data_IF_051801867887
#
_entry.id   IF_051801867887
#
_cell.length_a   1.000
_cell.length_b   1.000
_cell.length_c   1.000
_cell.angle_alpha   90.00
_cell.angle_beta   90.00
_cell.angle_gamma   90.00
#
_symmetry.space_group_name_H-M   'P 1'
#
loop_
_entity.id
_entity.type
_entity.pdbx_description
1 polymer ?
#
# COMPACT_ATOMS: atom_id res chain seq x y z
N UNK A 1 -5.00 -15.22 12.74
CA UNK A 1 -3.55 -15.64 12.95
C UNK A 1 -2.74 -14.12 13.30
N UNK A 2 -2.18 -13.59 14.00
CA UNK A 2 -1.87 -12.25 15.09
C UNK A 2 -0.40 -12.16 14.15
N UNK A 3 -0.31 -11.23 14.52
CA UNK A 3 1.25 -10.72 13.86
C UNK A 3 2.31 -11.33 14.46
N UNK A 4 1.82 -11.32 15.80
CA UNK A 4 3.06 -12.87 16.42
C UNK A 4 3.50 -13.89 15.52
N UNK A 5 2.01 -14.53 15.53
CA UNK A 5 1.95 -15.62 15.43
C UNK A 5 2.56 -15.89 13.71
N UNK A 6 2.34 -14.65 12.97
CA UNK A 6 2.95 -15.03 11.62
C UNK A 6 4.42 -14.60 11.49
N UNK A 7 5.52 -13.96 12.82
CA UNK A 7 6.37 -13.24 12.87
C UNK A 7 7.46 -14.97 13.13
N UNK A 8 6.82 -15.30 14.51
CA UNK A 8 7.60 -16.75 14.47
C UNK A 8 7.22 -17.68 13.56
N UNK A 9 6.26 -18.19 12.79
CA UNK A 9 6.66 -18.64 11.51
C UNK A 9 7.05 -18.37 10.31
N UNK A 10 7.13 -17.23 9.88
CA UNK A 10 8.14 -16.60 9.20
C UNK A 10 9.32 -16.47 8.71
N UNK A 11 10.05 -16.87 10.00
CA UNK A 11 11.63 -17.31 10.37
C UNK A 11 12.06 -15.96 9.15
N UNK A 12 12.04 -14.60 10.17
CA UNK A 12 12.42 -13.56 9.09
C UNK A 12 14.23 -13.70 9.66
N UNK A 13 15.13 -13.54 8.49
CA UNK A 13 16.53 -13.19 8.80
C UNK A 13 16.86 -12.04 8.84
N UNK A 14 16.48 -11.25 8.25
CA UNK A 14 16.62 -9.86 7.84
C UNK A 14 15.68 -9.04 8.09
N UNK A 15 15.03 -8.96 7.04
CA UNK A 15 13.56 -8.71 6.46
C UNK A 15 12.45 -8.57 5.98
N UNK A 16 11.31 -8.39 5.77
CA UNK A 16 10.40 -8.73 5.31
C UNK A 16 9.51 -7.42 4.79
N UNK A 17 8.88 -7.78 3.45
CA UNK A 17 8.16 -6.60 3.25
C UNK A 17 6.72 -6.93 2.93
N UNK A 18 5.88 -6.04 3.90
CA UNK A 18 4.11 -6.48 3.22
C UNK A 18 4.01 -6.15 1.28
N UNK A 19 3.03 -6.54 0.98
CA UNK A 19 2.48 -6.03 -0.02
C UNK A 19 1.64 -4.57 0.02
N UNK A 20 2.08 -3.80 -0.70
CA UNK A 20 1.23 -2.88 -1.09
C UNK A 20 -0.03 -2.48 -1.18
N UNK A 21 -0.47 -2.02 -0.13
CA UNK A 21 -1.90 -1.58 -0.34
C UNK A 21 -2.40 -0.02 0.02
N UNK A 22 -2.61 0.81 -1.28
CA UNK A 22 -3.00 1.99 -1.38
C UNK A 22 -4.68 2.15 -1.19
N UNK A 23 -5.23 2.31 0.01
CA UNK A 23 -6.58 2.51 0.59
C UNK A 23 -6.82 3.76 -0.23
N UNK A 24 -7.74 4.03 -1.23
CA UNK A 24 -8.74 4.79 -1.44
C UNK A 24 -9.79 5.17 -1.59
N UNK A 25 -10.32 6.52 -1.62
CA UNK A 25 -11.92 6.83 -1.43
C UNK A 25 -12.78 5.90 -2.66
N UNK A 26 -14.08 5.25 -2.78
CA UNK A 26 -14.62 5.20 -4.27
C UNK A 26 -15.77 6.04 -4.21
N UNK A 27 -15.78 7.55 -4.50
CA UNK A 27 -16.43 8.51 -4.50
C UNK A 27 -17.54 8.51 -4.99
N UNK A 28 -18.30 7.13 -5.86
CA UNK A 28 -19.57 6.98 -6.05
C UNK A 28 -20.42 6.25 -4.92
N UNK A 29 -19.13 5.22 -4.27
CA UNK A 29 -20.11 4.21 -3.59
C UNK A 29 -19.55 4.56 -2.02
N UNK A 30 -19.04 5.31 -1.39
CA UNK A 30 -18.53 5.58 -0.20
C UNK A 30 -18.56 7.05 0.34
N UNK A 31 -18.51 7.36 1.38
CA UNK A 31 -19.03 8.86 1.72
C UNK A 31 -17.99 9.29 2.36
N UNK A 32 -17.78 10.36 3.64
CA UNK A 32 -16.92 10.89 4.28
C UNK A 32 -16.48 9.33 5.38
N UNK A 33 -15.57 10.16 6.02
CA UNK A 33 -14.88 9.30 7.37
C UNK A 33 -15.95 9.69 8.14
N UNK A 34 -16.54 8.77 9.12
CA UNK A 34 -16.77 8.94 10.34
C UNK A 34 -16.05 8.54 11.29
N UNK A 35 -15.81 9.14 12.60
CA UNK A 35 -14.57 9.23 13.58
C UNK A 35 -15.40 7.82 14.48
N UNK A 36 -16.86 7.70 14.48
CA UNK A 36 -17.40 6.48 15.34
C UNK A 36 -17.37 5.10 14.88
N UNK A 37 -17.23 5.02 13.43
CA UNK A 37 -17.26 3.57 12.59
C UNK A 37 -15.37 3.11 12.37
N UNK A 38 -15.05 2.12 12.42
CA UNK A 38 -13.88 1.40 12.12
C UNK A 38 -13.52 1.50 10.79
N UNK A 39 -11.95 2.48 10.55
CA UNK A 39 -11.69 2.58 8.97
C UNK A 39 -12.24 1.68 7.96
N UNK A 40 -11.87 0.09 8.01
CA UNK A 40 -11.71 -0.08 6.97
C UNK A 40 -13.26 -0.70 6.80
N UNK A 41 -13.92 -0.82 7.58
CA UNK A 41 -15.49 -0.45 7.39
C UNK A 41 -15.95 0.25 6.60
N UNK A 42 -15.38 1.91 6.11
CA UNK A 42 -15.57 2.83 5.51
C UNK A 42 -14.90 2.58 4.33
N UNK A 43 -13.76 2.05 3.83
CA UNK A 43 -13.26 1.72 2.81
C UNK A 43 -12.72 0.61 2.25
N UNK A 44 -13.66 0.32 1.16
CA UNK A 44 -13.48 -1.02 0.90
C UNK A 44 -12.57 -1.47 -0.65
N UNK A 45 -12.12 -0.01 -0.78
CA UNK A 45 -11.11 -0.52 -2.37
C UNK A 45 -9.72 -0.11 -1.93
N UNK A 46 -9.20 -0.62 -2.69
CA UNK A 46 -7.31 0.29 -2.76
C UNK A 46 -6.85 -0.44 -4.52
N UNK A 47 -5.93 0.40 -4.42
CA UNK A 47 -4.74 0.07 -5.68
C UNK A 47 -3.52 -0.88 -4.93
N UNK A 48 -3.26 -1.90 -5.54
CA UNK A 48 -2.18 -2.91 -5.07
C UNK A 48 -0.65 -1.56 -5.95
N UNK A 49 0.10 -1.51 -4.97
CA UNK A 49 1.22 -0.81 -5.39
C UNK A 49 2.21 -1.21 -5.29
N UNK A 50 3.63 -1.11 -6.36
CA UNK A 50 4.62 -1.74 -6.05
C UNK A 50 5.53 -0.54 -5.12
N UNK A 51 5.07 0.83 -5.27
CA UNK A 51 5.57 1.72 -4.43
C UNK A 51 5.68 1.93 -3.06
N UNK A 52 4.52 1.35 -2.53
CA UNK A 52 4.03 0.73 -0.88
C UNK A 52 4.53 -0.56 -0.83
N UNK A 53 5.26 -1.02 -1.28
CA UNK A 53 5.36 -2.63 -1.23
C UNK A 53 7.08 -2.52 -0.33
N UNK A 54 7.58 -2.69 0.51
CA UNK A 54 8.26 -2.12 1.50
C UNK A 54 8.37 -3.12 2.54
N UNK A 55 9.90 -2.61 2.85
CA UNK A 55 9.93 -3.11 4.44
C UNK A 55 9.55 -2.71 5.49
N UNK A 56 8.18 -3.96 6.57
CA UNK A 56 7.67 -3.21 7.39
C UNK A 56 8.08 -4.32 8.77
N UNK A 57 8.79 -5.50 8.77
CA UNK A 57 9.14 -6.16 9.65
C UNK A 57 10.82 -6.50 9.70
N UNK A 58 12.03 -5.91 10.32
CA UNK A 58 13.34 -6.14 10.57
C UNK A 58 13.60 -6.96 11.62
N UNK A 59 14.30 -7.88 11.41
CA UNK A 59 14.57 -8.70 12.42
C UNK A 59 16.43 -8.41 13.10
N UNK A 60 16.83 -7.89 12.12
CA UNK A 60 18.41 -7.31 12.09
C UNK A 60 18.91 -6.16 12.00
N UNK A 61 19.60 -5.17 12.96
CA UNK A 61 20.25 -3.47 12.14
C UNK A 61 20.47 -3.78 11.21
N UNK A 62 19.93 -3.08 10.14
CA UNK A 62 20.11 -3.13 8.72
C UNK A 62 20.88 -1.51 7.77
N UNK A 63 21.48 -1.01 6.99
CA UNK A 63 21.05 -0.06 5.99
C UNK A 63 19.98 0.11 5.70
N UNK A 64 19.72 1.22 5.47
CA UNK A 64 18.45 1.87 4.38
C UNK A 64 19.07 2.48 3.09
N UNK A 65 18.02 2.55 2.24
CA UNK A 65 18.21 3.71 1.28
C UNK A 65 17.20 4.64 1.88
N UNK A 66 17.25 5.96 0.36
CA UNK A 66 16.39 6.71 1.02
C UNK A 66 14.94 6.74 0.99
N UNK A 67 14.39 7.55 2.26
CA UNK A 67 13.04 7.35 2.61
C UNK A 67 12.82 6.13 3.14
N UNK A 68 13.56 4.83 3.85
CA UNK A 68 13.07 3.97 4.46
C UNK A 68 12.50 2.97 3.57
N UNK A 69 12.46 2.99 2.07
CA UNK A 69 11.54 1.90 1.19
C UNK A 69 12.48 0.90 0.64
N UNK A 70 13.97 0.73 1.12
CA UNK A 70 14.91 -0.46 0.75
C UNK A 70 15.85 -0.46 1.96
N UNK A 71 15.90 -1.92 2.10
CA UNK A 71 16.99 -2.45 2.36
C UNK A 71 18.62 -2.09 1.49
N UNK A 72 19.03 -1.81 2.37
CA UNK A 72 20.51 -1.97 1.43
C UNK A 72 21.28 -3.76 1.63
N UNK A 73 22.18 -4.17 0.95
CA UNK A 73 22.86 -5.28 0.48
C UNK A 73 22.01 -6.39 0.75
N UNK A 74 20.51 -6.47 1.14
CA UNK A 74 19.86 -7.82 1.32
C UNK A 74 18.62 -8.04 0.01
N UNK A 75 18.22 -8.95 -0.36
CA UNK A 75 17.17 -9.36 -1.73
C UNK A 75 15.85 -8.97 -0.61
N UNK A 76 15.15 -8.66 -1.67
CA UNK A 76 14.01 -8.28 -1.61
C UNK A 76 13.10 -9.24 -1.38
N UNK A 77 12.07 -9.29 -0.44
CA UNK A 77 11.14 -10.47 0.23
C UNK A 77 9.63 -9.99 0.57
N UNK A 78 8.78 -10.37 -0.23
CA UNK A 78 7.26 -9.85 -0.05
C UNK A 78 7.04 -11.52 1.05
N UNK A 79 6.30 -11.04 2.34
CA UNK A 79 5.68 -12.37 3.34
C UNK A 79 4.60 -12.29 2.30
N UNK A 80 3.97 -13.84 2.41
CA UNK A 80 2.78 -14.53 2.06
C UNK A 80 1.83 -13.82 2.99
N UNK A 81 0.51 -13.25 2.38
CA UNK A 81 -0.36 -12.83 3.53
C UNK A 81 -0.43 -11.56 3.96
N UNK A 82 1.15 -11.27 4.13
CA UNK A 82 1.78 -9.78 5.13
C UNK A 82 1.15 -9.04 3.96
N UNK A 83 0.71 -7.38 4.51
CA UNK A 83 -0.31 -6.33 3.84
C UNK A 83 0.53 -5.06 4.68
N UNK A 84 0.53 -3.94 3.47
CA UNK A 84 0.68 -3.25 4.32
C UNK A 84 -0.11 -2.04 3.37
N UNK A 85 -0.99 -1.57 4.54
CA UNK A 85 -1.94 -0.92 4.01
C UNK A 85 -1.62 0.74 4.29
N UNK A 86 -2.01 1.37 3.09
CA UNK A 86 -0.96 2.92 3.12
C UNK A 86 -2.68 3.78 3.08
N UNK A 87 -2.79 4.36 3.85
CA UNK A 87 -4.07 5.66 3.93
C UNK A 87 -3.51 6.99 3.47
N UNK A 88 -2.67 6.89 2.11
CA UNK A 88 -2.95 8.21 1.85
C UNK A 88 -4.10 8.91 1.14
N UNK A 89 -5.03 8.25 0.71
CA UNK A 89 -5.51 8.27 -0.47
C UNK A 89 -7.40 7.88 -0.23
N UNK A 90 -7.68 7.75 0.97
CA UNK A 90 -8.84 7.47 1.49
C UNK A 90 -9.78 8.35 1.74
N UNK A 91 -9.60 9.64 1.72
CA UNK A 91 -10.62 10.98 1.69
C UNK A 91 -10.24 11.89 0.67
N UNK A 92 -11.21 12.69 -0.01
CA UNK A 92 -11.11 13.31 -0.93
C UNK A 92 -10.96 14.83 -0.90
N UNK A 93 -12.02 14.56 0.44
CA UNK A 93 -12.35 16.31 1.09
C UNK A 93 -11.07 16.38 1.97
N UNK A 94 -10.18 15.50 2.89
CA UNK A 94 -8.73 15.86 3.35
C UNK A 94 -7.87 16.83 2.51
N UNK A 95 -7.69 15.17 1.04
CA UNK A 95 -7.19 15.97 -0.09
C UNK A 95 -7.34 17.43 -0.68
N UNK A 96 -8.44 17.92 -0.71
CA UNK A 96 -8.82 19.14 -1.04
C UNK A 96 -8.03 19.80 0.10
N UNK A 97 -8.71 20.09 1.28
CA UNK A 97 -8.43 20.73 2.38
C UNK A 97 -6.60 20.84 2.53
N UNK A 98 -6.07 20.03 2.13
CA UNK A 98 -4.28 20.23 1.99
C UNK A 98 -3.92 20.52 0.72
N UNK A 99 -5.03 20.65 -0.38
CA UNK A 99 -4.18 21.61 -1.92
C UNK A 99 -4.88 23.02 -1.06
N UNK A 100 -5.51 23.56 -0.27
CA UNK A 100 -5.97 24.34 -0.03
C UNK A 100 -4.88 25.12 1.21
N UNK A 101 -4.27 24.55 1.50
CA UNK A 101 -3.32 24.83 2.53
C UNK A 101 -1.80 25.18 2.29
N UNK A 102 -1.77 26.84 2.45
CA UNK A 102 -0.70 27.70 1.51
C UNK A 102 0.65 26.97 2.01
N UNK A 103 1.16 26.67 3.42
CA UNK A 103 1.75 26.04 3.58
C UNK A 103 2.60 24.36 2.89
N UNK A 104 1.81 24.03 2.45
CA UNK A 104 2.05 22.76 1.73
C UNK A 104 2.34 23.38 0.18
N UNK A 105 1.60 23.98 -0.31
CA UNK A 105 2.07 25.15 -1.46
C UNK A 105 3.59 25.06 -1.43
N UNK A 106 3.66 26.19 -0.76
CA UNK A 106 5.12 26.70 -0.42
C UNK A 106 6.12 25.70 -0.25
N UNK A 107 6.13 24.32 0.43
CA UNK A 107 6.65 23.45 1.13
C UNK A 107 6.75 22.06 -0.72
N UNK A 108 6.28 22.71 -1.58
CA UNK A 108 6.31 21.86 -2.75
C UNK A 108 5.64 20.21 -3.13
N UNK A 109 4.43 20.57 -2.31
CA UNK A 109 3.46 19.54 -1.81
C UNK A 109 2.62 18.88 -3.19
N UNK A 110 2.10 20.18 -3.68
CA UNK A 110 1.59 19.89 -5.21
C UNK A 110 1.65 18.62 -5.97
N UNK A 111 2.75 18.53 -6.64
CA UNK A 111 3.03 17.19 -7.21
C UNK A 111 2.58 16.00 -6.59
N UNK A 112 2.88 15.99 -5.01
CA UNK A 112 2.45 14.91 -4.51
C UNK A 112 0.87 14.91 -4.45
N UNK A 113 0.25 15.56 -3.45
CA UNK A 113 -1.27 15.79 -3.96
C UNK A 113 -2.23 15.29 -5.19
N UNK A 114 -1.41 16.12 -5.49
CA UNK A 114 -2.00 15.85 -7.76
C UNK A 114 -1.98 13.74 -8.03
N UNK A 115 -0.92 13.55 -7.45
CA UNK A 115 -1.03 11.79 -7.81
C UNK A 115 -2.01 11.17 -6.48
N UNK A 116 -2.21 12.05 -5.16
CA UNK A 116 -2.79 11.17 -4.64
C UNK A 116 -4.63 11.38 -4.99
N UNK A 117 -4.66 12.70 -5.82
CA UNK A 117 -5.92 12.50 -6.09
C UNK A 117 -6.29 11.67 -8.06
N UNK A 118 -5.38 11.28 -7.96
CA UNK A 118 -5.12 10.21 -9.55
C UNK A 118 -5.54 9.24 -8.77
N UNK A 119 -4.90 8.73 -7.43
CA UNK A 119 -5.31 7.76 -7.35
C UNK A 119 -6.89 7.50 -6.61
N UNK A 120 -7.29 8.08 -6.03
CA UNK A 120 -9.32 8.65 -5.92
C UNK A 120 -9.64 8.00 -7.19
N UNK A 121 -9.48 8.62 -8.31
CA UNK A 121 -10.01 8.51 -9.34
C UNK A 121 -9.73 7.63 -10.14
N UNK A 122 -8.84 7.05 -10.44
CA UNK A 122 -8.01 5.10 -10.80
C UNK A 122 -9.65 4.18 -10.03
N UNK A 123 -9.29 4.57 -8.31
CA UNK A 123 -10.50 3.32 -7.72
C UNK A 123 -11.83 3.66 -7.76
N UNK A 124 -12.13 5.06 -8.24
CA UNK A 124 -13.41 5.17 -8.50
C UNK A 124 -13.91 5.02 -9.99
N UNK A 125 -13.19 4.83 -10.93
CA UNK A 125 -13.03 4.67 -12.40
C UNK A 125 -13.11 3.31 -13.21
N UNK A 126 -12.19 2.39 -12.12
CA UNK A 126 -11.71 1.25 -12.43
C UNK A 126 -12.47 -0.30 -11.46
N UNK A 127 -13.19 -0.78 -12.70
CA UNK A 127 -13.72 -1.98 -11.98
C UNK A 127 -12.55 -3.01 -10.61
N UNK A 128 -13.03 -3.07 -10.03
CA UNK A 128 -12.69 -3.91 -8.43
C UNK A 128 -12.47 -5.30 -9.23
N UNK A 129 -11.29 -6.02 -8.56
CA UNK A 129 -10.93 -7.05 -9.11
C UNK A 129 -10.71 -8.07 -7.64
N UNK A 130 -10.86 -9.41 -7.34
CA UNK A 130 -10.94 -10.12 -6.52
C UNK A 130 -9.50 -10.17 -6.52
N UNK A 131 -9.53 -9.79 -4.32
CA UNK A 131 -8.76 -10.03 -3.50
C UNK A 131 -7.44 -10.99 -3.38
N UNK A 132 -8.45 -12.26 -3.28
CA UNK A 132 -7.53 -13.44 -2.89
C UNK A 132 -6.60 -13.52 -4.14
N UNK A 133 -6.78 -13.66 -5.25
CA UNK A 133 -6.68 -14.20 -6.78
C UNK A 133 -5.51 -12.67 -7.47
N UNK A 134 -5.88 -11.07 -7.02
CA UNK A 134 -5.11 -10.21 -7.57
C UNK A 134 -3.67 -9.76 -6.42
N UNK A 135 -4.21 -9.92 -5.30
CA UNK A 135 -3.10 -10.02 -4.31
C UNK A 135 -2.22 -10.85 -4.23
N UNK A 136 -2.10 -12.52 -4.59
CA UNK A 136 -1.48 -13.56 -5.10
C UNK A 136 -0.40 -13.51 -6.46
N UNK A 137 -1.26 -12.50 -7.65
CA UNK A 137 -0.49 -12.37 -8.50
C UNK A 137 -0.10 -11.22 -8.94
N UNK A 138 -0.05 -10.03 -8.23
CA UNK A 138 0.95 -8.66 -8.07
C UNK A 138 1.72 -9.45 -7.27
N UNK A 139 2.04 -9.93 -5.83
CA UNK A 139 3.13 -10.79 -5.51
C UNK A 139 4.15 -11.68 -6.00
N UNK A 140 3.55 -12.28 -7.18
CA UNK A 140 4.27 -13.01 -7.96
C UNK A 140 5.19 -11.67 -9.03
N UNK A 141 4.38 -11.29 -9.50
CA UNK A 141 5.16 -10.01 -10.03
C UNK A 141 6.13 -9.47 -9.71
N UNK A 142 6.10 -8.67 -8.97
CA UNK A 142 6.66 -7.97 -7.92
C UNK A 142 7.62 -8.90 -7.28
N UNK A 143 7.86 -10.12 -7.23
CA UNK A 143 9.09 -11.16 -7.23
C UNK A 143 9.57 -11.60 -7.78
N UNK A 144 9.01 -12.24 -8.69
CA UNK A 144 9.56 -12.99 -9.82
C UNK A 144 10.04 -11.78 -11.48
N UNK A 145 9.47 -11.18 -11.91
CA UNK A 145 9.19 -10.27 -12.99
C UNK A 145 10.19 -9.11 -12.22
N UNK A 146 11.48 -8.97 -11.79
CA UNK A 146 12.17 -8.04 -11.28
C UNK A 146 13.34 -8.23 -12.30
N UNK A 147 14.10 -7.31 -12.82
CA UNK A 147 15.57 -7.34 -13.46
C UNK A 147 16.40 -7.78 -12.51
N UNK A 148 17.52 -8.69 -12.61
CA UNK A 148 18.52 -9.13 -12.06
C UNK A 148 19.22 -8.27 -10.90
N UNK A 149 19.95 -7.01 -11.86
CA UNK A 149 20.20 -5.95 -10.91
C UNK A 149 18.90 -5.25 -10.17
N UNK A 150 18.42 -5.58 -10.19
CA UNK A 150 17.41 -4.92 -9.23
C UNK A 150 16.59 -6.07 -8.09
N UNK A 151 17.65 -6.43 -7.54
CA UNK A 151 17.65 -8.15 -6.66
C UNK A 151 16.31 -7.14 -5.05
N UNK A 152 16.96 -6.16 -4.89
CA UNK A 152 16.79 -5.47 -3.10
C UNK A 152 15.03 -4.55 -3.28
N UNK A 153 14.71 -5.02 -4.44
CA UNK A 153 13.41 -3.95 -4.58
C UNK A 153 12.57 -4.46 -5.74
N UNK A 154 10.84 -4.35 -5.57
CA UNK A 154 9.54 -5.02 -6.16
C UNK A 154 9.59 -4.83 -8.19
N UNK A 155 9.46 -5.37 -8.70
CA UNK A 155 9.27 -4.99 -9.97
C UNK A 155 8.17 -4.22 -9.91
N UNK A 156 8.61 -3.12 -10.56
CA UNK A 156 7.26 -2.12 -11.10
C UNK A 156 6.36 -2.74 -11.92
N UNK A 157 5.27 -2.57 -12.00
CA UNK A 157 4.36 -2.82 -13.19
C UNK A 157 3.31 -1.61 -13.42
N UNK A 158 2.97 -1.41 -14.48
CA UNK A 158 2.32 -0.71 -15.10
C UNK A 158 0.47 -0.40 -14.80
N UNK A 159 0.38 -1.04 -15.09
CA UNK A 159 -1.10 -1.72 -15.01
C UNK A 159 -1.97 -1.32 -13.25
N UNK A 160 -3.02 -0.41 -13.50
CA UNK A 160 -3.85 -0.18 -12.23
C UNK A 160 -4.45 -1.16 -12.11
N UNK A 161 -4.17 -1.89 -10.98
CA UNK A 161 -4.75 -2.93 -9.82
C UNK A 161 -5.57 -2.44 -8.66
N UNK A 162 -7.14 -2.06 -8.97
CA UNK A 162 -7.87 -1.98 -8.05
C UNK A 162 -8.55 -3.55 -7.70
N UNK A 163 -8.83 -3.47 -6.32
CA UNK A 163 -9.20 -4.86 -5.95
C UNK A 163 -9.98 -4.22 -4.50
N UNK A 164 -11.26 -5.06 -4.06
CA UNK A 164 -11.65 -4.86 -3.51
C UNK A 164 -11.15 -5.54 -1.92
N UNK A 165 -11.28 -4.31 -0.90
CA UNK A 165 -10.57 -5.52 0.20
C UNK A 165 -11.37 -6.41 1.07
N UNK A 166 -10.47 -7.09 1.17
CA UNK A 166 -11.25 -8.47 1.62
C UNK A 166 -11.79 -8.18 2.69
N UNK A 167 -13.09 -8.97 3.55
CA UNK A 167 -14.05 -8.90 4.57
C UNK A 167 -13.04 -8.96 5.91
N UNK A 168 -12.23 -9.59 5.76
CA UNK A 168 -11.79 -10.06 7.48
C UNK A 168 -10.72 -9.11 7.46
N UNK A 169 -10.61 -8.22 6.74
CA UNK A 169 -10.00 -6.62 7.15
C UNK A 169 -10.50 -5.68 7.65
N UNK A 170 -12.12 -5.91 7.67
CA UNK A 170 -12.76 -4.29 8.05
C UNK A 170 -12.73 -4.19 9.98
N UNK A 171 -12.41 -5.37 10.38
CA UNK A 171 -12.32 -5.48 11.86
C UNK A 171 -10.95 -4.98 12.43
N UNK A 172 -9.71 -4.81 11.61
CA UNK A 172 -9.00 -3.96 11.43
C UNK A 172 -8.85 -2.55 12.23
N UNK A 173 -9.09 -2.43 13.29
CA UNK A 173 -9.89 -0.64 14.16
C UNK A 173 -10.11 0.27 13.52
#
# INVERSE_FOLDING_TARGET
MSLAEYLDKANVKVSISGLGVDVGQHTDEEGDIREDAPFLTQRHYARLSTRYTKPCVIAKPVRWGRGFHRVKGHNFHIGKGLYLFHFGYFDLGRIKARFEDPSRRAAGWTKHLERRSKTIRQVTENKSRDWNRWTKIARFIQTVCRPPYAWNKPAMFEMVLIVRIADRFQNLV
#
